data_IF_957260767584
#
_entry.id   IF_957260767584
#
_cell.length_a   1.000
_cell.length_b   1.000
_cell.length_c   1.000
_cell.angle_alpha   90.00
_cell.angle_beta   90.00
_cell.angle_gamma   90.00
#
_symmetry.space_group_name_H-M   'P 1'
#
loop_
_entity.id
_entity.type
_entity.pdbx_description
1 polymer ?
#
# COMPACT_ATOMS: atom_id res chain seq x y z
N UNK A 1 -7.12 -1.06 12.47
CA UNK A 1 -8.71 -1.07 12.37
C UNK A 1 -8.88 0.40 11.33
N UNK A 2 -9.37 0.15 10.46
CA UNK A 2 -9.55 1.50 9.61
C UNK A 2 -11.53 1.58 9.57
N UNK A 3 -11.74 2.93 9.69
CA UNK A 3 -13.09 3.54 9.14
C UNK A 3 -12.52 4.65 7.99
N UNK A 4 -12.51 4.15 6.73
CA UNK A 4 -12.74 5.29 5.54
C UNK A 4 -13.66 5.96 4.89
N UNK A 5 -14.68 5.49 5.97
CA UNK A 5 -15.95 6.43 5.38
C UNK A 5 -16.33 7.21 6.81
N UNK A 6 -15.77 7.26 7.64
CA UNK A 6 -15.74 8.34 8.77
C UNK A 6 -15.59 10.01 8.71
N UNK A 7 -16.83 10.71 9.05
CA UNK A 7 -16.70 11.97 8.65
C UNK A 7 -16.58 12.50 7.11
N UNK A 8 -17.45 12.39 6.11
CA UNK A 8 -17.48 13.32 5.16
C UNK A 8 -16.30 12.11 4.44
N UNK A 9 -16.04 11.33 4.68
CA UNK A 9 -15.39 9.88 3.81
C UNK A 9 -13.43 10.78 4.22
N UNK A 10 -13.40 11.50 5.02
CA UNK A 10 -11.77 11.82 5.68
C UNK A 10 -11.51 10.46 6.06
N UNK A 11 -12.20 9.83 6.65
CA UNK A 11 -11.54 8.30 7.14
C UNK A 11 -10.81 8.42 8.89
N UNK A 12 -10.34 7.57 9.53
CA UNK A 12 -9.79 7.20 10.13
C UNK A 12 -9.34 5.88 10.40
N UNK A 13 -8.06 5.90 11.22
CA UNK A 13 -7.47 4.43 11.58
C UNK A 13 -7.14 4.31 12.63
N UNK A 14 -7.47 3.33 13.41
CA UNK A 14 -7.38 3.05 14.67
C UNK A 14 -6.27 1.92 14.98
N UNK A 15 -5.07 2.08 15.76
CA UNK A 15 -4.29 1.12 16.37
C UNK A 15 -4.74 0.64 17.83
N UNK A 16 -4.64 -0.37 18.20
CA UNK A 16 -4.24 -1.10 19.47
C UNK A 16 -3.46 -1.82 19.78
N UNK A 17 -2.63 -1.44 21.19
CA UNK A 17 -1.82 -1.93 21.44
C UNK A 17 -2.14 -3.66 22.25
N UNK A 18 -1.42 -4.37 21.98
CA UNK A 18 -1.67 -5.59 22.82
C UNK A 18 -1.02 -5.96 24.04
N UNK A 19 -1.68 -5.24 24.88
CA UNK A 19 -1.00 -5.15 26.18
C UNK A 19 -1.61 -6.20 27.43
N UNK A 20 -2.86 -6.93 26.95
CA UNK A 20 -3.44 -8.05 27.45
C UNK A 20 -4.72 -8.11 27.22
N UNK A 21 -5.39 -6.86 26.40
CA UNK A 21 -6.39 -6.53 26.48
C UNK A 21 -6.78 -5.73 25.47
N UNK A 22 -7.92 -6.00 24.45
CA UNK A 22 -8.07 -5.04 23.55
C UNK A 22 -9.67 -4.14 24.04
N UNK A 23 -9.43 -2.83 24.06
CA UNK A 23 -11.18 -2.07 24.41
C UNK A 23 -12.01 -2.69 23.52
N UNK A 24 -13.12 -2.45 24.21
CA UNK A 24 -14.70 -2.50 23.30
C UNK A 24 -14.96 -1.67 22.33
N UNK A 25 -14.60 -0.50 22.42
CA UNK A 25 -14.86 0.69 21.67
C UNK A 25 -13.78 1.00 20.42
N UNK A 26 -13.55 1.88 19.60
CA UNK A 26 -12.46 2.51 18.50
C UNK A 26 -12.37 3.77 19.08
N UNK A 27 -13.16 4.63 20.00
CA UNK A 27 -12.29 5.57 20.88
C UNK A 27 -11.52 5.50 21.71
N UNK A 28 -11.57 3.89 22.17
CA UNK A 28 -10.09 3.88 23.01
C UNK A 28 -9.59 2.94 22.56
N UNK A 29 -8.75 3.44 21.57
CA UNK A 29 -7.37 3.00 21.06
C UNK A 29 -6.76 3.84 21.00
N UNK A 30 -4.89 3.47 21.36
CA UNK A 30 -4.19 3.88 22.02
C UNK A 30 -3.40 4.75 20.75
N UNK A 31 -3.83 4.77 19.67
CA UNK A 31 -3.27 5.40 18.53
C UNK A 31 -4.77 6.34 17.87
N UNK A 32 -5.10 7.12 17.57
CA UNK A 32 -6.26 7.58 16.38
C UNK A 32 -5.21 8.14 14.75
N UNK A 33 -5.51 8.36 13.78
CA UNK A 33 -5.20 8.91 12.69
C UNK A 33 -6.29 9.00 12.24
N UNK A 34 -6.39 10.82 12.00
CA UNK A 34 -7.58 10.89 11.43
C UNK A 34 -7.33 11.64 10.08
N UNK A 35 -7.49 11.86 8.66
CA UNK A 35 -7.01 12.15 7.57
C UNK A 35 -7.00 13.72 7.37
N UNK A 36 -6.37 14.03 6.78
CA UNK A 36 -6.28 15.45 6.35
C UNK A 36 -7.33 16.45 5.65
N UNK A 37 -7.83 15.40 4.86
CA UNK A 37 -8.86 15.97 4.12
C UNK A 37 -10.62 15.33 3.76
N UNK A 38 -11.24 16.29 3.29
CA UNK A 38 -12.67 15.27 2.90
C UNK A 38 -12.66 14.51 1.83
N UNK A 39 -13.05 13.41 1.53
CA UNK A 39 -13.36 12.83 0.19
C UNK A 39 -11.94 12.00 -0.38
N UNK A 40 -11.06 11.92 0.76
CA UNK A 40 -9.68 11.39 0.50
C UNK A 40 -10.35 9.80 0.34
N UNK A 41 -10.69 8.72 1.68
CA UNK A 41 -10.88 7.81 1.97
C UNK A 41 -9.47 7.48 2.65
N UNK A 42 -9.02 8.16 3.54
CA UNK A 42 -8.11 7.70 4.39
C UNK A 42 -7.84 6.41 5.46
N UNK A 43 -7.39 5.26 5.43
CA UNK A 43 -7.11 4.10 5.71
C UNK A 43 -7.79 3.12 4.69
N UNK A 44 -8.17 3.59 3.61
CA UNK A 44 -8.74 2.62 2.60
C UNK A 44 -7.65 0.95 2.65
N UNK A 45 -6.73 1.16 2.27
CA UNK A 45 -5.75 0.10 2.98
C UNK A 45 -4.50 0.22 3.84
N UNK A 46 -4.16 -0.37 4.42
CA UNK A 46 -3.11 -0.89 5.49
C UNK A 46 -2.01 -1.48 4.91
N UNK A 47 -0.57 -1.01 5.16
CA UNK A 47 0.53 -2.32 5.31
C UNK A 47 1.18 -1.80 6.70
N UNK A 48 1.57 -3.12 7.40
CA UNK A 48 2.79 -2.66 8.59
C UNK A 48 3.98 -3.37 7.87
N UNK A 49 4.85 -3.25 8.72
CA UNK A 49 6.32 -3.17 8.23
C UNK A 49 7.01 -2.55 8.62
N UNK A 50 8.53 -2.63 8.75
CA UNK A 50 9.63 -1.92 9.31
C UNK A 50 10.30 -1.12 8.26
N UNK A 51 9.79 -0.21 7.79
CA UNK A 51 10.11 1.05 6.99
C UNK A 51 11.01 1.81 7.12
N UNK A 52 11.69 2.08 7.79
CA UNK A 52 12.62 2.39 8.14
C UNK A 52 14.18 1.76 9.01
N UNK A 53 14.01 0.40 8.75
CA UNK A 53 15.10 -0.34 9.34
C UNK A 53 15.77 -0.71 11.10
N UNK A 54 14.02 0.69 12.24
CA UNK A 54 14.89 0.52 13.07
C UNK A 54 14.52 -0.61 13.99
N UNK A 55 13.82 -1.43 13.72
CA UNK A 55 13.77 -2.65 14.47
C UNK A 55 12.22 -2.78 14.91
N UNK A 56 11.60 -1.51 14.74
CA UNK A 56 10.43 -0.97 15.16
C UNK A 56 9.01 -1.60 13.98
N UNK A 57 7.96 -2.07 14.40
CA UNK A 57 7.02 -2.10 13.40
C UNK A 57 6.25 -0.79 13.22
N UNK A 58 6.42 0.12 12.29
CA UNK A 58 5.80 1.07 11.31
C UNK A 58 4.05 0.70 10.85
N UNK A 59 3.77 2.04 10.30
CA UNK A 59 2.26 2.02 9.20
C UNK A 59 2.28 2.79 7.95
N UNK A 60 1.76 1.73 6.83
CA UNK A 60 1.33 2.62 5.75
C UNK A 60 0.05 2.58 5.82
N UNK A 61 -0.19 3.55 5.48
CA UNK A 61 -1.87 4.13 5.21
C UNK A 61 -2.27 5.13 4.02
N UNK A 62 -3.28 4.48 3.07
CA UNK A 62 -3.45 4.84 1.60
C UNK A 62 -4.99 5.93 2.14
N UNK A 63 -5.02 7.11 0.92
CA UNK A 63 -5.89 7.75 0.96
C UNK A 63 -5.90 7.43 -0.32
N UNK A 64 -6.55 6.64 -1.55
CA UNK A 64 -7.00 6.15 -2.90
C UNK A 64 -7.23 7.29 -3.05
N UNK A 65 -8.20 8.06 -3.06
CA UNK A 65 -9.11 9.36 -3.69
C UNK A 65 -8.14 10.48 -3.67
N UNK A 66 -7.25 10.63 -3.07
CA UNK A 66 -6.70 11.96 -2.22
C UNK A 66 -6.09 12.53 -3.86
N UNK A 67 -6.17 13.85 -4.00
CA UNK A 67 -6.30 14.80 -5.14
C UNK A 67 -6.72 14.39 -6.53
N UNK A 68 -7.86 14.42 -6.27
CA UNK A 68 -9.11 13.85 -7.77
C UNK A 68 -8.62 12.57 -8.09
N UNK A 69 -8.78 11.97 -7.16
CA UNK A 69 -7.93 10.34 -7.58
C UNK A 69 -6.60 10.34 -7.75
N UNK A 70 -5.70 10.70 -7.84
CA UNK A 70 -4.18 10.54 -7.91
C UNK A 70 -3.39 9.30 -6.78
N UNK A 71 -4.77 9.59 -5.91
CA UNK A 71 -4.07 8.62 -4.44
C UNK A 71 -3.05 9.17 -3.82
N UNK A 72 -2.66 9.00 -2.52
CA UNK A 72 -1.38 9.05 -1.51
C UNK A 72 -1.60 7.58 -0.72
N UNK A 73 0.33 7.42 -0.61
CA UNK A 73 0.62 6.77 0.43
C UNK A 73 1.10 7.30 1.90
N UNK A 74 0.89 7.01 3.02
CA UNK A 74 1.80 7.91 4.21
C UNK A 74 2.17 6.78 4.73
N UNK A 75 3.55 6.91 5.21
CA UNK A 75 4.35 6.17 6.34
C UNK A 75 4.48 6.55 7.69
N UNK A 76 3.96 6.17 8.59
CA UNK A 76 4.72 6.78 10.14
C UNK A 76 5.10 5.87 10.67
N UNK A 77 7.01 6.44 10.86
CA UNK A 77 7.45 5.57 11.50
C UNK A 77 7.51 5.16 13.31
N UNK A 78 7.18 4.17 13.94
CA UNK A 78 7.28 3.92 15.32
C UNK A 78 8.05 4.41 16.33
N UNK A 79 8.23 5.67 16.18
CA UNK A 79 9.79 6.11 16.87
C UNK A 79 9.32 6.71 18.40
N UNK A 80 8.08 5.72 18.65
CA UNK A 80 7.71 5.92 20.44
C UNK A 80 6.47 6.77 20.01
N UNK A 81 6.15 7.34 19.46
CA UNK A 81 5.18 8.52 19.22
C UNK A 81 5.04 8.40 17.54
N UNK A 82 3.42 8.47 17.19
CA UNK A 82 2.86 8.50 15.71
C UNK A 82 2.66 9.76 15.42
N UNK A 83 2.93 10.64 14.19
CA UNK A 83 2.59 12.02 13.86
C UNK A 83 1.29 12.26 13.67
N UNK A 84 0.92 13.19 13.34
CA UNK A 84 -0.71 13.43 12.54
C UNK A 84 -0.49 12.84 11.23
N UNK A 85 -1.76 12.81 10.09
CA UNK A 85 -1.18 12.36 9.01
C UNK A 85 -0.28 13.61 7.90
N UNK A 86 -0.49 15.29 8.34
CA UNK A 86 0.00 16.01 7.52
C UNK A 86 1.54 16.11 7.78
N UNK A 87 2.16 15.29 8.99
CA UNK A 87 3.22 15.06 9.45
C UNK A 87 3.96 13.57 9.00
N UNK A 88 3.62 12.86 8.19
CA UNK A 88 3.91 11.75 8.18
C UNK A 88 5.71 11.80 7.53
N UNK A 89 6.07 10.48 8.18
CA UNK A 89 7.32 10.71 8.16
C UNK A 89 7.76 10.58 6.33
N UNK A 90 7.35 9.73 5.05
CA UNK A 90 6.96 9.66 4.11
C UNK A 90 5.68 9.62 3.39
N UNK A 91 5.54 10.92 2.65
CA UNK A 91 4.46 10.65 2.26
C UNK A 91 4.84 10.46 0.70
N UNK A 92 4.20 9.30 -0.31
CA UNK A 92 3.95 8.77 -1.77
C UNK A 92 2.88 9.33 -2.89
N UNK A 93 3.21 10.51 -3.45
CA UNK A 93 2.55 10.71 -4.54
C UNK A 93 1.92 9.86 -5.82
N UNK A 94 0.84 9.86 -5.74
CA UNK A 94 0.61 8.95 -6.84
C UNK A 94 0.40 9.97 -8.29
N UNK A 95 0.28 8.99 -9.16
CA UNK A 95 0.20 9.71 -10.98
C UNK A 95 -1.08 10.08 -11.01
N UNK A 96 -1.79 10.99 -11.93
CA UNK A 96 -2.92 11.49 -12.34
C UNK A 96 -4.09 10.79 -12.11
N UNK A 97 -5.54 10.31 -11.71
CA UNK A 97 -6.29 9.49 -11.69
C UNK A 97 -6.12 7.92 -11.42
N UNK A 98 -4.91 7.89 -10.79
CA UNK A 98 -4.21 6.24 -10.75
C UNK A 98 -4.61 5.88 -9.68
N UNK A 99 -5.21 6.14 -8.98
CA UNK A 99 -5.65 5.66 -7.28
C UNK A 99 -4.57 5.11 -6.87
N UNK A 100 -3.28 5.70 -6.28
CA UNK A 100 -2.59 5.10 -5.89
C UNK A 100 -2.93 4.31 -4.16
N UNK A 101 -3.05 3.34 -3.43
CA UNK A 101 -3.43 3.25 -2.80
C UNK A 101 -4.48 2.23 -2.34
N UNK A 102 -4.42 1.76 -3.69
CA UNK A 102 -6.23 0.70 -3.65
C UNK A 102 -5.77 -0.50 -3.14
N UNK A 103 -5.11 -1.22 -2.78
CA UNK A 103 -4.11 -1.81 -2.11
C UNK A 103 -2.51 -1.49 -1.73
N UNK A 104 -2.23 -1.79 -0.53
CA UNK A 104 -1.28 -2.37 0.42
C UNK A 104 -0.58 -3.19 0.44
N UNK A 105 0.94 -4.19 0.26
CA UNK A 105 1.27 -5.08 1.00
C UNK A 105 2.86 -4.69 1.72
N UNK A 106 3.18 -5.21 2.85
CA UNK A 106 4.49 -5.16 2.56
C UNK A 106 5.19 -6.91 2.58
N UNK A 107 6.69 -6.33 2.34
CA UNK A 107 7.58 -7.58 2.11
C UNK A 107 8.92 -7.26 1.65
N UNK A 108 9.63 -8.32 1.67
CA UNK A 108 11.13 -7.78 0.93
C UNK A 108 11.10 -8.48 -0.52
N UNK A 109 10.98 -7.52 -1.34
CA UNK A 109 11.04 -7.70 -2.61
C UNK A 109 11.57 -7.32 -3.50
N UNK A 110 13.06 -7.21 -3.11
CA UNK A 110 14.18 -7.22 -3.49
C UNK A 110 15.47 -8.41 -2.99
N UNK A 111 14.91 -8.77 -2.17
CA UNK A 111 15.80 -9.90 -1.13
C UNK A 111 16.96 -8.86 -0.63
N UNK A 112 16.80 -7.86 -0.09
CA UNK A 112 17.98 -7.33 0.93
C UNK A 112 17.85 -7.75 2.31
N UNK A 113 16.69 -8.07 2.91
CA UNK A 113 16.58 -8.58 4.26
C UNK A 113 15.92 -7.32 5.26
N UNK A 114 15.06 -6.12 4.08
CA UNK A 114 14.69 -5.28 4.70
C UNK A 114 12.70 -5.19 4.06
N UNK A 115 12.49 -4.44 4.56
CA UNK A 115 10.57 -4.30 3.91
C UNK A 115 10.54 -3.35 3.62
N UNK A 116 10.08 -3.48 2.51
CA UNK A 116 9.62 -2.78 0.82
C UNK A 116 8.24 -2.55 1.03
N UNK A 117 7.50 -1.65 0.37
CA UNK A 117 6.19 -1.35 0.28
C UNK A 117 5.67 -1.70 -1.37
N UNK A 118 4.68 -2.49 -1.17
CA UNK A 118 3.92 -2.71 -2.64
C UNK A 118 2.51 -2.20 -2.64
N UNK A 119 2.28 -0.87 -3.65
CA UNK A 119 1.23 -0.34 -3.69
C UNK A 119 0.45 -0.49 -5.27
N UNK A 120 -0.63 -0.89 -5.09
CA UNK A 120 -1.43 -0.59 -6.17
C UNK A 120 -2.53 0.33 -6.83
N UNK A 121 -2.36 0.20 -7.61
CA UNK A 121 -2.99 1.97 -8.61
C UNK A 121 -4.31 1.42 -9.54
N UNK A 122 -4.91 0.85 -9.50
CA UNK A 122 -6.18 0.12 -10.34
C UNK A 122 -6.55 1.05 -11.22
N UNK A 123 -6.88 2.14 -11.37
CA UNK A 123 -7.31 3.27 -12.63
C UNK A 123 -6.16 4.01 -13.19
N UNK A 124 -4.96 3.56 -13.22
CA UNK A 124 -3.85 4.00 -13.65
C UNK A 124 -4.27 3.60 -15.15
N UNK A 125 -4.41 4.59 -16.44
CA UNK A 125 -4.17 4.69 -17.48
C UNK A 125 -5.37 4.00 -18.14
N UNK A 126 -6.38 4.55 -17.61
CA UNK A 126 -8.07 4.14 -18.21
C UNK A 126 -8.07 2.46 -17.79
N UNK A 127 -7.50 2.54 -16.16
CA UNK A 127 -8.17 1.21 -15.74
C UNK A 127 -6.72 0.06 -16.32
N UNK A 128 -6.65 -0.01 -16.91
CA UNK A 128 -4.85 -0.83 -17.37
C UNK A 128 -4.21 -1.26 -15.62
N UNK A 129 -4.35 -0.33 -15.06
CA UNK A 129 -3.90 -0.69 -14.03
C UNK A 129 -2.36 -0.70 -13.61
N UNK A 130 -1.43 -0.38 -12.34
CA UNK A 130 -0.34 -0.88 -11.85
C UNK A 130 -0.23 -1.22 -10.78
N UNK A 131 0.83 -1.82 -10.56
CA UNK A 131 1.35 -2.24 -9.09
C UNK A 131 3.29 -1.19 -9.25
N UNK A 132 3.43 -0.72 -8.04
CA UNK A 132 4.24 0.10 -7.88
C UNK A 132 5.29 -0.34 -6.57
N UNK A 133 6.46 -0.36 -6.74
CA UNK A 133 7.00 -1.32 -5.47
C UNK A 133 8.48 -0.26 -5.07
N UNK A 134 8.40 0.22 -4.27
CA UNK A 134 9.43 0.89 -3.08
C UNK A 134 10.03 0.33 -2.03
N UNK A 135 11.96 -0.07 -2.98
CA UNK A 135 12.06 -0.25 -2.18
C UNK A 135 12.78 0.37 -0.69
N UNK A 136 12.80 -0.20 0.26
CA UNK A 136 14.06 0.41 1.28
C UNK A 136 15.53 0.19 1.69
N UNK A 137 15.90 0.78 0.55
CA UNK A 137 17.17 1.46 0.36
C UNK A 137 18.05 2.09 0.91
N UNK A 138 17.21 2.43 2.30
CA UNK A 138 17.67 3.91 2.97
C UNK A 138 17.26 5.34 2.54
N UNK A 139 15.87 4.99 2.26
CA UNK A 139 15.24 5.88 1.60
C UNK A 139 14.22 5.88 0.66
N UNK A 140 13.07 5.72 1.31
CA UNK A 140 11.52 5.58 -0.08
C UNK A 140 11.20 6.57 -0.84
N UNK A 141 10.98 6.14 -2.18
CA UNK A 141 10.60 7.43 -3.07
C UNK A 141 9.37 7.91 -2.84
N UNK A 142 9.22 9.47 -2.90
CA UNK A 142 7.63 9.98 -3.09
C UNK A 142 7.19 10.20 -3.59
N UNK A 143 7.37 9.59 -4.91
CA UNK A 143 6.14 9.82 -5.97
C UNK A 143 5.90 7.84 -6.59
N UNK A 144 5.15 7.79 -7.19
CA UNK A 144 4.96 6.71 -7.78
C UNK A 144 5.27 6.52 -9.08
N UNK A 145 5.58 7.65 -9.73
CA UNK A 145 6.73 7.68 -11.05
C UNK A 145 8.32 7.64 -11.10
N UNK A 146 9.00 7.48 -9.17
CA UNK A 146 9.96 7.26 -9.24
C UNK A 146 10.26 6.15 -8.41
N UNK A 147 9.44 5.22 -8.40
CA UNK A 147 9.18 4.07 -7.70
C UNK A 147 9.85 3.13 -8.40
N UNK A 148 10.86 2.69 -7.48
CA UNK A 148 12.09 0.84 -7.80
C UNK A 148 11.34 0.25 -9.00
N UNK A 149 10.24 -0.58 -8.84
CA UNK A 149 9.79 -1.61 -9.83
C UNK A 149 8.52 -0.55 -10.16
N UNK A 150 7.95 -0.67 -11.45
CA UNK A 150 6.91 -0.43 -11.92
C UNK A 150 6.25 -1.54 -12.62
N UNK A 151 5.08 -2.18 -12.31
CA UNK A 151 4.32 -3.48 -12.96
C UNK A 151 2.98 -3.13 -13.93
N UNK A 152 2.99 -2.57 -14.86
CA UNK A 152 1.87 -2.29 -15.31
C UNK A 152 1.30 -3.58 -15.92
N UNK A 153 0.09 -3.58 -16.00
CA UNK A 153 -1.46 -4.37 -16.25
C UNK A 153 -1.16 -4.07 -17.74
N UNK A 154 -2.81 -5.49 -18.38
CA UNK A 154 -3.09 -5.85 -19.47
C UNK A 154 -3.84 -4.58 -19.80
N UNK A 155 -4.60 -3.81 -20.53
CA UNK A 155 -5.62 -3.02 -21.29
C UNK A 155 -6.96 -3.43 -20.54
N UNK A 156 -7.47 -2.37 -19.49
CA UNK A 156 -9.11 -2.42 -18.82
C UNK A 156 -8.58 -3.62 -17.88
N UNK A 157 -7.70 -3.88 -17.34
CA UNK A 157 -7.76 -5.17 -16.34
C UNK A 157 -7.71 -4.48 -15.37
N UNK A 158 -7.66 -3.17 -14.49
CA UNK A 158 -7.91 -2.99 -13.78
C UNK A 158 -6.89 -3.33 -12.43
N UNK A 159 -5.33 -3.56 -13.10
CA UNK A 159 -4.14 -4.41 -12.34
C UNK A 159 -3.80 -3.79 -11.18
N UNK A 160 -3.74 -4.43 -10.28
CA UNK A 160 -3.05 -3.62 -8.73
C UNK A 160 -4.40 -3.80 -7.95
N UNK A 161 -5.72 -4.05 -8.13
CA UNK A 161 -6.78 -3.60 -7.11
C UNK A 161 -7.06 -4.33 -6.29
N UNK A 162 -6.08 -5.96 -6.09
CA UNK A 162 -5.83 -6.68 -4.56
C UNK A 162 -4.59 -7.04 -4.99
N UNK A 163 -3.39 -6.86 -3.84
CA UNK A 163 -1.69 -7.34 -3.48
C UNK A 163 -2.00 -8.65 -2.59
N UNK A 164 -1.41 -9.92 -2.53
CA UNK A 164 -1.09 -10.29 -1.73
C UNK A 164 0.91 -10.55 -1.73
N UNK A 165 1.65 -10.25 -0.41
CA UNK A 165 2.71 -11.51 -0.11
C UNK A 165 2.72 -12.47 0.34
N UNK A 166 4.28 -13.12 -0.21
CA UNK A 166 4.33 -14.30 0.23
C UNK A 166 5.46 -15.58 -0.52
N UNK A 167 5.83 -16.39 0.27
CA UNK A 167 6.43 -17.26 -0.23
C UNK A 167 5.64 -18.53 -1.22
N UNK A 168 5.16 -17.83 -2.63
CA UNK A 168 4.39 -18.59 -3.52
C UNK A 168 5.17 -19.84 -4.04
N UNK A 169 6.57 -19.87 -4.12
CA UNK A 169 7.19 -20.79 -4.91
C UNK A 169 8.38 -21.75 -3.93
N UNK A 170 8.28 -21.88 -2.45
CA UNK A 170 8.81 -22.07 -1.29
C UNK A 170 10.81 -22.02 -1.49
N UNK A 171 10.51 -20.77 -2.03
CA UNK A 171 12.40 -20.35 -2.31
C UNK A 171 12.75 -19.93 -0.72
N UNK A 172 11.91 -19.58 -0.18
CA UNK A 172 12.43 -18.81 1.04
C UNK A 172 12.17 -16.46 0.70
N UNK A 173 11.84 -16.60 -0.18
CA UNK A 173 11.72 -15.24 -0.71
C UNK A 173 10.16 -14.38 -0.80
N UNK A 174 10.19 -13.48 -0.65
CA UNK A 174 8.85 -13.20 -0.71
C UNK A 174 8.53 -12.31 -2.20
N UNK A 175 7.63 -13.48 -2.89
CA UNK A 175 7.02 -13.44 -4.07
C UNK A 175 5.56 -12.33 -3.65
N UNK A 176 5.27 -11.33 -5.31
CA UNK A 176 3.86 -10.32 -5.20
C UNK A 176 2.97 -11.34 -6.05
N UNK A 177 1.97 -11.52 -5.62
CA UNK A 177 0.64 -12.01 -6.29
C UNK A 177 -0.26 -10.66 -6.64
N UNK A 178 -1.29 -10.15 -7.43
CA UNK A 178 -1.32 -9.10 -8.24
C UNK A 178 -2.85 -9.56 -8.55
N UNK A 179 -4.11 -8.85 -8.64
CA UNK A 179 -5.39 -9.07 -9.14
C UNK A 179 -5.28 -7.97 -10.54
N UNK A 180 -6.24 -8.69 -11.62
CA UNK A 180 -6.71 -8.14 -12.59
C UNK A 180 -8.19 -7.83 -12.54
N UNK A 181 -8.70 -7.73 -11.46
CA UNK A 181 -10.47 -7.85 -11.75
C UNK A 181 -11.16 -7.51 -12.95
N UNK A 182 -10.48 -6.69 -14.04
CA UNK A 182 -11.05 -5.94 -15.30
C UNK A 182 -10.88 -6.89 -16.38
N UNK A 183 -9.96 -8.23 -16.30
CA UNK A 183 -9.45 -8.81 -17.26
C UNK A 183 -10.53 -9.57 -18.22
N UNK A 184 -10.19 -9.46 -19.18
CA UNK A 184 -11.10 -10.20 -20.44
C UNK A 184 -12.94 -10.39 -19.87
N UNK A 185 -13.14 -8.62 -19.84
CA UNK A 185 -14.79 -8.62 -19.15
C UNK A 185 -15.25 -8.54 -17.95
N UNK A 186 -14.36 -8.58 -17.17
CA UNK A 186 -14.51 -9.02 -15.74
C UNK A 186 -14.41 -10.17 -15.40
N UNK A 187 -13.62 -11.31 -16.33
CA UNK A 187 -13.64 -12.73 -15.96
C UNK A 187 -12.39 -12.72 -14.95
N UNK A 188 -11.82 -11.84 -14.44
CA UNK A 188 -10.62 -12.07 -13.85
C UNK A 188 -9.66 -12.75 -14.12
N UNK A 189 -8.41 -11.86 -13.66
CA UNK A 189 -6.88 -13.22 -13.19
C UNK A 189 -6.15 -12.36 -12.27
N UNK A 190 -5.20 -13.76 -11.83
CA UNK A 190 -3.86 -12.98 -10.92
C UNK A 190 -3.43 -13.67 -11.57
N UNK A 191 -2.06 -12.50 -11.24
CA UNK A 191 -0.58 -13.05 -11.40
C UNK A 191 0.44 -12.88 -10.58
N UNK A 192 1.20 -14.34 -10.29
CA UNK A 192 1.97 -14.28 -9.30
C UNK A 192 3.47 -13.99 -10.20
N UNK A 193 4.00 -12.97 -9.58
CA UNK A 193 5.35 -12.69 -9.58
C UNK A 193 6.71 -13.41 -8.69
N UNK A 194 7.27 -14.21 -9.06
CA UNK A 194 8.96 -14.78 -8.18
C UNK A 194 9.71 -13.69 -8.21
N UNK A 195 10.10 -13.65 -6.95
CA UNK A 195 11.12 -12.60 -6.77
C UNK A 195 12.80 -14.08 -6.74
N UNK A 196 13.29 -13.93 -7.71
CA UNK A 196 14.14 -14.67 -8.29
C UNK A 196 15.38 -13.26 -7.99
N UNK A 197 15.07 -12.88 -7.31
CA UNK A 197 16.22 -11.06 -6.46
C UNK A 197 15.93 -10.03 -7.36
N UNK A 198 14.85 -10.25 -8.04
CA UNK A 198 14.05 -8.95 -8.41
C UNK A 198 12.35 -9.32 -8.99
N UNK A 199 11.78 -9.06 -8.48
CA UNK A 199 10.32 -8.92 -9.31
C UNK A 199 10.28 -8.26 -10.42
N UNK A 200 9.95 -9.39 -11.22
CA UNK A 200 9.38 -9.08 -13.04
C UNK A 200 8.72 -7.70 -13.26
N UNK A 201 8.80 -6.86 -14.32
CA UNK A 201 8.15 -5.38 -14.39
C UNK A 201 7.73 -5.42 -15.61
N UNK A 202 6.72 -7.10 -16.19
CA UNK A 202 5.84 -7.32 -16.32
C UNK A 202 5.35 -8.75 -16.64
N UNK A 203 3.50 -8.01 -16.32
CA UNK A 203 2.94 -9.41 -15.32
C UNK A 203 3.15 -10.82 -16.51
N UNK A 204 3.48 -11.72 -16.58
CA UNK A 204 3.54 -12.97 -17.76
C UNK A 204 1.99 -13.43 -17.90
N UNK A 205 2.13 -13.54 -19.46
CA UNK A 205 1.12 -14.04 -20.30
C UNK A 205 0.83 -15.50 -19.91
#
# INVERSE_FOLDING_TARGET
>A
VSSYMYSTKIGRVYVFYNDGSYPATANSADVIFTGDSILTYFGWSLAAGDFNADGTTDLAIAAYKYASSAGRVYIFYNDGSYPVPASADVIIAGEASSRLGTSLVAGDFNADGKTDLASGAQAYSSFTGRVYIFNNDGSIPTTAATADVIISGEASSEFGDILVAGDFNADSKTDLAASGIGYSSSTGRVYIFNNDGSIPTTAAT
#
